data_IF_309476906393
#
_entry.id   IF_309476906393
#
_cell.length_a   1.000
_cell.length_b   1.000
_cell.length_c   1.000
_cell.angle_alpha   90.00
_cell.angle_beta   90.00
_cell.angle_gamma   90.00
#
_symmetry.space_group_name_H-M   'P 1'
#
loop_
_entity.id
_entity.type
_entity.pdbx_description
1 polymer ?
#
# COMPACT_ATOMS: atom_id res chain seq x y z
N UNK A 1 -13.80 22.63 -5.97
CA UNK A 1 -14.15 20.86 -5.94
C UNK A 1 -12.58 20.67 -5.47
N UNK A 2 -12.45 20.28 -4.18
CA UNK A 2 -10.81 19.35 -3.74
C UNK A 2 -10.82 18.54 -4.80
N UNK A 3 -9.79 18.38 -5.19
CA UNK A 3 -9.88 16.71 -6.20
C UNK A 3 -8.87 15.82 -5.26
N UNK A 4 -9.70 14.89 -4.66
CA UNK A 4 -9.54 14.62 -3.38
C UNK A 4 -8.27 13.54 -3.63
N UNK A 5 -7.20 13.66 -2.76
CA UNK A 5 -6.14 13.68 -3.57
C UNK A 5 -5.78 11.94 -2.59
N UNK A 6 -5.79 11.44 -3.05
CA UNK A 6 -5.21 9.64 -3.15
C UNK A 6 -3.76 10.08 -3.01
N UNK A 7 -3.08 9.46 -1.66
CA UNK A 7 -1.88 9.31 -1.35
C UNK A 7 -1.22 7.87 -1.19
N UNK A 8 -0.77 6.90 -1.63
CA UNK A 8 -0.15 5.86 -1.27
C UNK A 8 1.43 6.06 -0.95
N UNK A 9 1.67 5.56 0.43
CA UNK A 9 3.20 4.71 0.99
C UNK A 9 2.85 3.21 0.80
N UNK A 10 4.32 2.90 0.34
CA UNK A 10 4.44 1.31 -0.13
C UNK A 10 5.80 1.37 0.93
N UNK A 11 5.90 0.04 2.01
CA UNK A 11 7.34 -0.67 2.34
C UNK A 11 7.31 -1.92 2.39
N UNK A 12 8.34 -2.18 1.41
CA UNK A 12 8.49 -3.33 0.60
C UNK A 12 9.38 -3.86 1.65
N UNK A 13 9.01 -5.36 2.50
CA UNK A 13 10.36 -5.56 3.07
C UNK A 13 10.39 -7.15 3.04
N UNK A 14 11.47 -8.18 3.41
CA UNK A 14 11.46 -9.84 3.39
C UNK A 14 9.94 -10.58 3.55
N UNK A 15 9.56 -10.15 4.53
CA UNK A 15 8.25 -10.61 5.37
C UNK A 15 6.98 -10.66 4.76
N UNK A 16 6.72 -8.87 4.93
CA UNK A 16 5.66 -7.89 5.00
C UNK A 16 5.84 -6.92 4.03
N UNK A 17 4.89 -6.59 3.50
CA UNK A 17 4.71 -4.75 2.41
C UNK A 17 3.56 -4.80 3.21
N UNK A 18 3.84 -3.44 3.72
CA UNK A 18 3.43 -2.31 4.47
C UNK A 18 2.78 -1.37 3.39
N UNK A 19 1.31 -1.25 3.29
CA UNK A 19 0.60 -0.16 2.54
C UNK A 19 -0.30 1.06 3.12
N UNK A 20 0.22 2.09 3.37
CA UNK A 20 -0.75 3.02 3.54
C UNK A 20 -1.16 4.00 2.78
N UNK A 21 -2.09 3.72 2.70
CA UNK A 21 -3.38 4.59 1.38
C UNK A 21 -4.29 6.02 2.71
N UNK A 22 -3.50 7.55 2.17
CA UNK A 22 -4.72 8.41 2.06
C UNK A 22 -5.34 8.93 1.73
N UNK A 23 -6.65 8.84 2.00
CA UNK A 23 -8.06 8.97 0.77
C UNK A 23 -9.21 9.69 1.71
N UNK A 24 -9.33 10.84 0.99
CA UNK A 24 -10.10 12.08 1.94
C UNK A 24 -9.93 12.57 3.08
N UNK A 25 -8.64 12.59 3.85
CA UNK A 25 -8.47 12.41 5.25
C UNK A 25 -8.26 11.52 6.08
N UNK A 26 -8.83 10.21 5.02
CA UNK A 26 -9.09 8.98 5.99
C UNK A 26 -7.68 7.84 5.81
N UNK A 27 -7.15 7.34 6.29
CA UNK A 27 -5.84 6.43 6.39
C UNK A 27 -6.71 4.71 6.61
N UNK A 28 -6.29 4.05 5.56
CA UNK A 28 -6.40 2.65 5.23
C UNK A 28 -5.18 1.93 5.38
N UNK A 29 -4.86 1.24 6.13
CA UNK A 29 -3.54 0.57 6.39
C UNK A 29 -3.81 -1.04 5.76
N UNK A 30 -2.84 -1.96 4.87
CA UNK A 30 -2.85 -2.82 4.72
C UNK A 30 -1.25 -3.76 4.90
N UNK A 31 -1.37 -4.71 5.85
CA UNK A 31 -0.20 -5.75 5.38
C UNK A 31 -0.11 -6.77 5.08
N UNK A 32 0.48 -7.31 4.24
CA UNK A 32 0.36 -8.58 3.22
C UNK A 32 1.66 -9.41 3.23
N UNK A 33 1.91 -10.73 3.54
CA UNK A 33 2.95 -11.20 3.13
C UNK A 33 3.88 -10.97 1.51
N UNK A 34 4.83 -10.67 2.11
CA UNK A 34 5.81 -10.19 0.67
C UNK A 34 6.02 -11.45 0.03
N UNK A 35 6.30 -10.99 -1.38
CA UNK A 35 6.05 -11.63 -2.35
C UNK A 35 7.77 -11.09 -2.88
N UNK A 36 8.99 -12.28 -2.47
CA UNK A 36 10.18 -11.82 -2.75
C UNK A 36 10.39 -12.19 -4.20
N UNK A 37 9.92 -13.04 -5.12
CA UNK A 37 10.03 -13.16 -6.65
C UNK A 37 10.05 -12.04 -7.23
N UNK A 38 8.48 -11.81 -6.78
CA UNK A 38 7.83 -10.73 -7.71
C UNK A 38 7.45 -9.26 -6.32
N UNK A 39 8.10 -8.38 -5.98
CA UNK A 39 7.62 -7.43 -4.83
C UNK A 39 6.55 -6.76 -5.82
N UNK A 40 6.35 -6.56 -6.68
CA UNK A 40 4.87 -6.24 -7.31
C UNK A 40 3.60 -6.41 -7.08
N UNK A 41 3.42 -7.87 -7.19
CA UNK A 41 2.70 -8.73 -6.77
C UNK A 41 1.94 -8.63 -5.21
N UNK A 42 3.08 -8.30 -4.06
CA UNK A 42 2.21 -8.27 -2.78
C UNK A 42 1.96 -6.74 -2.92
N UNK A 43 2.23 -5.61 -3.38
CA UNK A 43 2.14 -4.16 -3.48
C UNK A 43 0.55 -4.73 -4.07
N UNK A 44 0.24 -4.92 -5.84
CA UNK A 44 -1.04 -4.89 -6.36
C UNK A 44 -2.09 -5.32 -5.60
N UNK A 45 -1.82 -6.10 -4.49
CA UNK A 45 -2.68 -7.20 -3.70
C UNK A 45 -3.30 -6.32 -2.55
N UNK A 46 -2.43 -5.51 -2.51
CA UNK A 46 -2.84 -4.53 -1.52
C UNK A 46 -3.42 -3.06 -1.78
N UNK A 47 -3.63 -3.25 -3.25
CA UNK A 47 -4.52 -1.89 -3.43
C UNK A 47 -5.87 -2.14 -4.31
#
# INVERSE_FOLDING_TARGET
>A
MANGSLRVGVDIGGTFTDLVLSVDGHLHIHKLLSTPRNPAEAMLAGL
#
